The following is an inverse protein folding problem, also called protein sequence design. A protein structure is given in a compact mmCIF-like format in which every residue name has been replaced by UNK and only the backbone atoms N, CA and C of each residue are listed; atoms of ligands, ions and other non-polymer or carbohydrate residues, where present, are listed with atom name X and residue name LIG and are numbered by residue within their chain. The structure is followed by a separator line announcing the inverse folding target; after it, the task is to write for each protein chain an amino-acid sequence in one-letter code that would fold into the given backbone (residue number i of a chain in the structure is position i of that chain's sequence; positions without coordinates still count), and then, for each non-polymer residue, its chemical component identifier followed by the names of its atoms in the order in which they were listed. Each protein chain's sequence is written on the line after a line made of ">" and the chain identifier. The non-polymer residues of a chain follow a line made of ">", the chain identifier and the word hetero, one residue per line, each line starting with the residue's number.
data_IF_300905073624
#
_entry.id   IF_300905073624
#
_cell.length_a   1.000
_cell.length_b   1.000
_cell.length_c   1.000
_cell.angle_alpha   90.00
_cell.angle_beta   90.00
_cell.angle_gamma   90.00
#
_symmetry.space_group_name_H-M   'P 1'
#
loop_
_entity.id
_entity.type
_entity.pdbx_description
1 polymer ?
#
# COMPACT_ATOMS: atom_id res chain seq x y z
N UNK A 1 4.93 -15.74 7.76
CA UNK A 1 4.40 -15.04 9.20
C UNK A 1 5.19 -13.86 8.88
N UNK A 2 4.86 -12.68 9.33
CA UNK A 2 5.86 -11.49 9.20
C UNK A 2 5.94 -11.99 10.71
N UNK A 3 7.35 -11.22 11.61
CA UNK A 3 7.73 -10.83 12.40
C UNK A 3 7.49 -9.96 13.00
N UNK A 4 5.84 -9.62 13.79
CA UNK A 4 5.37 -8.80 14.68
C UNK A 4 6.05 -8.15 15.96
N UNK A 5 7.04 -7.53 15.34
CA UNK A 5 7.69 -6.30 16.25
C UNK A 5 6.86 -5.35 17.17
N UNK A 6 6.58 -5.40 18.10
CA UNK A 6 5.90 -4.81 19.15
C UNK A 6 6.55 -3.09 18.82
N UNK A 7 5.79 -2.63 17.36
CA UNK A 7 5.47 -0.90 17.42
C UNK A 7 4.36 -0.58 17.58
N UNK A 8 3.46 0.49 18.98
CA UNK A 8 2.59 0.60 19.04
C UNK A 8 1.96 1.31 17.75
N UNK A 9 2.78 2.39 17.23
CA UNK A 9 2.00 3.01 16.00
C UNK A 9 1.91 2.08 15.20
N UNK A 10 2.92 1.36 14.15
CA UNK A 10 2.38 0.51 13.07
C UNK A 10 1.50 -0.25 13.76
N UNK A 11 1.74 -1.28 14.54
CA UNK A 11 0.44 -2.01 15.02
C UNK A 11 -1.26 -1.77 15.59
N UNK A 12 -1.06 -0.77 15.85
CA UNK A 12 -2.34 0.40 15.76
C UNK A 12 -3.08 1.46 15.16
N UNK A 13 -2.28 1.26 13.85
CA UNK A 13 -2.34 1.63 12.58
C UNK A 13 -2.78 3.23 12.58
N UNK A 14 -1.81 3.91 13.41
CA UNK A 14 -1.55 5.77 13.77
C UNK A 14 -0.55 6.03 12.77
N UNK A 15 -1.05 5.67 11.56
CA UNK A 15 0.16 6.01 10.31
C UNK A 15 0.40 7.39 9.73
N UNK A 16 -0.43 8.41 10.22
CA UNK A 16 -0.33 9.95 10.62
C UNK A 16 -1.20 10.50 11.73
N UNK A 17 -0.22 10.85 12.97
CA UNK A 17 -1.00 11.09 14.21
C UNK A 17 -1.11 12.54 14.36
N UNK A 18 -0.71 13.17 13.59
CA UNK A 18 -1.23 14.44 12.73
C UNK A 18 -2.64 14.70 12.55
N UNK A 19 -3.32 13.35 12.60
CA UNK A 19 -4.85 13.80 12.13
C UNK A 19 -5.53 12.59 12.46
N UNK A 20 -6.66 13.35 12.70
CA UNK A 20 -7.69 12.96 13.35
C UNK A 20 -8.24 11.35 12.74
N UNK A 21 -8.05 10.21 13.53
CA UNK A 21 -8.11 8.45 13.21
C UNK A 21 -9.30 8.31 13.27
N UNK A 22 -10.43 9.19 13.53
CA UNK A 22 -12.12 8.99 13.36
C UNK A 22 -12.45 8.58 12.44
N UNK A 23 -13.07 7.65 11.83
CA UNK A 23 -13.79 7.77 10.48
C UNK A 23 -15.15 8.43 10.44
N UNK A 24 -15.43 9.12 9.16
CA UNK A 24 -16.23 9.39 8.82
C UNK A 24 -17.65 8.55 8.37
N UNK A 25 -18.79 8.82 8.15
CA UNK A 25 -20.32 8.33 7.98
C UNK A 25 -20.20 7.75 6.68
N UNK A 26 -18.91 8.32 5.79
CA UNK A 26 -18.56 7.60 4.24
C UNK A 26 -17.20 6.78 4.39
N UNK A 27 -17.26 6.11 5.98
CA UNK A 27 -16.11 5.06 6.11
C UNK A 27 -15.01 5.48 5.37
N UNK A 28 -14.62 6.58 5.65
CA UNK A 28 -13.34 7.33 5.25
C UNK A 28 -12.49 8.26 6.68
N UNK A 29 -11.46 7.94 6.39
CA UNK A 29 -10.76 8.43 7.49
C UNK A 29 -10.77 9.83 7.85
N UNK A 30 -10.84 10.98 9.02
CA UNK A 30 -10.91 12.34 9.13
C UNK A 30 -9.96 13.06 8.89
N UNK A 31 -10.09 14.08 8.28
CA UNK A 31 -9.05 14.99 7.52
C UNK A 31 -8.66 16.34 8.70
N UNK A 32 -9.45 16.41 9.42
CA UNK A 32 -9.24 17.10 10.50
C UNK A 32 -7.75 17.00 11.49
N UNK A 33 -6.78 17.97 11.41
CA UNK A 33 -5.67 18.01 12.00
C UNK A 33 -5.65 18.04 13.35
N UNK A 34 -5.35 16.94 13.97
CA UNK A 34 -4.68 17.35 15.88
C UNK A 34 -3.35 18.96 15.59
N UNK A 35 -4.31 19.52 16.42
CA UNK A 35 -3.29 20.72 17.42
C UNK A 35 -2.80 20.03 18.13
N UNK A 36 -1.70 21.00 18.05
CA UNK A 36 -0.50 21.14 20.18
C UNK A 36 -1.51 21.77 20.87
N UNK A 37 -1.73 20.96 22.21
CA UNK A 37 -0.18 20.15 22.52
C UNK A 37 -0.65 18.69 22.55
N UNK A 38 -2.06 18.45 22.15
CA UNK A 38 -2.42 17.08 22.28
C UNK A 38 -1.13 16.28 20.95
N UNK A 39 -0.96 16.92 20.25
CA UNK A 39 0.04 16.27 19.19
C UNK A 39 1.47 15.83 19.52
N UNK A 40 1.66 16.48 20.65
CA UNK A 40 3.02 15.84 21.16
C UNK A 40 2.61 15.07 22.34
N UNK A 41 1.53 14.91 22.76
CA UNK A 41 0.94 14.20 24.04
C UNK A 41 0.89 12.94 23.42
N UNK A 42 0.50 12.95 22.24
CA UNK A 42 0.95 11.06 21.14
C UNK A 42 1.71 10.59 21.09
N UNK A 43 2.96 11.36 20.84
CA UNK A 43 4.09 11.04 20.32
C UNK A 43 4.97 10.68 21.60
N UNK A 44 4.75 11.48 22.79
CA UNK A 44 5.36 10.83 23.83
C UNK A 44 4.74 9.64 24.52
N UNK A 45 3.61 9.54 24.48
CA UNK A 45 2.35 7.89 24.77
C UNK A 45 2.89 6.87 23.89
N UNK A 46 2.81 7.15 22.76
CA UNK A 46 3.44 5.97 21.60
C UNK A 46 4.76 5.72 22.11
N UNK A 47 5.84 6.73 22.73
CA UNK A 47 7.35 6.36 22.58
C UNK A 47 7.19 5.49 24.05
N UNK A 48 6.80 5.46 24.64
CA UNK A 48 6.50 5.04 26.51
C UNK A 48 5.78 3.81 26.31
N UNK A 49 4.84 3.45 24.93
CA UNK A 49 4.57 2.06 24.97
C UNK A 49 4.83 1.26 23.91
N UNK A 50 6.15 1.62 23.15
CA UNK A 50 7.09 0.90 22.77
C UNK A 50 8.21 0.56 23.51
N UNK A 51 8.81 1.24 24.50
CA UNK A 51 9.50 0.86 25.76
C UNK A 51 8.96 -0.54 26.26
N UNK A 52 7.68 -0.06 26.42
CA UNK A 52 7.40 -1.47 26.95
C UNK A 52 6.42 -2.64 26.36
N UNK A 53 6.56 -4.23 27.08
CA UNK A 53 5.72 -4.51 26.24
C UNK A 53 4.57 -4.72 25.97
N UNK A 54 3.69 -5.09 25.12
CA UNK A 54 2.58 -5.32 24.77
C UNK A 54 1.69 -5.30 26.03
N UNK A 55 1.96 -6.59 26.76
CA UNK A 55 1.45 -6.63 27.97
C UNK A 55 0.61 -5.02 28.77
N UNK A 56 1.40 -4.49 28.57
CA UNK A 56 1.42 -3.24 29.46
C UNK A 56 0.65 -2.13 28.96
N UNK A 57 -0.05 -2.50 27.72
CA UNK A 57 -1.10 -1.51 26.83
C UNK A 57 -2.23 -1.60 27.51
N UNK A 58 -2.65 -0.69 28.42
CA UNK A 58 -3.79 -1.51 29.06
C UNK A 58 -5.02 -0.64 28.86
N UNK A 59 -6.35 -1.09 28.90
CA UNK A 59 -7.37 -0.22 28.46
C UNK A 59 -7.52 1.10 28.40
N UNK A 60 -6.96 1.29 30.05
CA UNK A 60 -6.62 3.10 30.51
C UNK A 60 -5.85 3.92 29.39
N UNK A 61 -4.57 3.09 28.91
CA UNK A 61 -3.70 3.97 27.98
C UNK A 61 -3.97 3.65 26.95
N UNK A 62 -4.48 2.72 26.33
CA UNK A 62 -5.21 3.05 24.77
C UNK A 62 -6.46 3.75 25.15
N UNK A 63 -7.56 3.80 26.45
CA UNK A 63 -7.69 4.92 25.78
C UNK A 63 -7.83 6.41 25.94
N UNK A 64 -6.76 6.77 26.77
CA UNK A 64 -6.00 7.80 27.05
C UNK A 64 -5.58 8.27 25.27
N UNK A 65 -4.83 7.02 24.41
CA UNK A 65 -4.47 7.68 23.41
C UNK A 65 -5.41 7.60 22.24
N UNK A 66 -6.47 6.94 22.26
CA UNK A 66 -7.66 7.15 21.53
C UNK A 66 -8.10 8.58 21.69
N UNK A 67 -8.42 8.81 22.86
CA UNK A 67 -9.32 10.32 23.11
C UNK A 67 -8.04 10.82 22.09
N UNK A 68 -7.06 11.23 22.58
CA UNK A 68 -5.61 12.30 21.90
C UNK A 68 -5.85 12.00 20.41
N UNK A 69 -5.78 11.11 19.87
CA UNK A 69 -5.95 10.72 18.22
C UNK A 69 -7.33 11.13 17.66
N UNK A 70 -8.31 11.12 18.47
CA UNK A 70 -9.57 12.16 17.76
C UNK A 70 -10.25 12.96 18.47
N UNK A 71 -10.86 13.70 17.07
CA UNK A 71 -11.19 15.19 17.11
C UNK A 71 -12.75 15.54 18.27
N UNK A 72 -12.63 16.23 19.03
CA UNK A 72 -13.49 16.41 19.93
C UNK A 72 -14.78 16.84 19.61
N UNK A 73 -14.64 17.49 18.66
CA UNK A 73 -15.99 18.18 17.72
C UNK A 73 -17.37 16.71 16.94
N UNK A 74 -16.43 15.88 16.78
CA UNK A 74 -16.82 15.49 15.28
C UNK A 74 -16.67 13.73 15.89
N UNK A 75 -15.70 12.93 16.56
CA UNK A 75 -15.49 11.66 16.86
C UNK A 75 -15.49 11.54 17.88
N UNK A 76 -15.48 12.25 19.07
CA UNK A 76 -14.97 11.89 20.47
C UNK A 76 -15.83 10.64 21.08
N UNK A 77 -17.63 10.64 20.40
CA UNK A 77 -17.45 9.07 20.63
C UNK A 77 -17.52 7.65 20.16
N UNK A 78 -16.31 7.79 18.63
CA UNK A 78 -16.07 6.48 18.88
C UNK A 78 -14.48 6.14 19.19
N UNK A 79 -14.10 7.03 21.16
CA UNK A 79 -12.84 6.51 21.46
C UNK A 79 -13.23 5.24 22.23
N UNK A 80 -14.28 4.51 22.75
CA UNK A 80 -14.57 2.98 22.91
C UNK A 80 -14.23 2.05 22.11
N UNK A 81 -14.76 2.63 20.74
CA UNK A 81 -14.89 1.66 19.15
C UNK A 81 -13.06 1.11 19.36
N UNK A 82 -12.42 2.30 19.26
CA UNK A 82 -11.11 2.08 19.17
C UNK A 82 -10.06 1.65 20.14
N UNK A 83 -10.79 1.73 21.24
CA UNK A 83 -10.22 1.14 22.26
C UNK A 83 -10.72 -0.73 22.56
N UNK A 84 -11.71 -0.33 21.76
CA UNK A 84 -12.35 -2.07 21.81
C UNK A 84 -11.70 -2.73 20.94
N UNK A 85 -11.37 -2.22 19.87
CA UNK A 85 -10.05 -2.82 18.56
C UNK A 85 -8.97 -2.87 18.75
N UNK A 86 -8.13 -1.94 19.56
CA UNK A 86 -6.93 -1.86 20.06
C UNK A 86 -6.67 -2.91 21.26
N UNK A 87 -7.55 -3.14 22.10
CA UNK A 87 -7.03 -4.11 22.90
C UNK A 87 -7.33 -5.36 22.45
N UNK A 88 -8.41 -5.74 21.08
CA UNK A 88 -8.31 -7.63 21.13
C UNK A 88 -6.64 -7.34 19.82
N UNK A 89 -6.33 -6.59 19.23
CA UNK A 89 -5.07 -6.27 18.64
C UNK A 89 -3.72 -6.42 19.66
N UNK A 90 -4.01 -5.65 20.61
CA UNK A 90 -3.44 -5.94 21.79
C UNK A 90 -2.98 -7.67 22.18
N UNK A 91 -4.31 -8.20 22.48
CA UNK A 91 -4.16 -9.46 23.09
C UNK A 91 -3.49 -10.73 22.05
N UNK A 92 -4.01 -10.21 20.58
CA UNK A 92 -3.76 -11.47 19.38
C UNK A 92 -1.91 -11.29 19.62
N UNK A 93 -1.42 -9.40 19.54
CA UNK A 93 0.32 -9.49 19.73
C UNK A 93 0.86 -10.37 20.57
N UNK A 94 0.32 -10.65 21.57
CA UNK A 94 0.78 -11.17 23.32
C UNK A 94 0.38 -12.27 23.54
N UNK A 95 -0.50 -12.97 22.32
CA UNK A 95 -0.58 -14.39 21.92
C UNK A 95 0.47 -15.10 21.16
N UNK A 96 0.38 -14.10 20.44
CA UNK A 96 2.07 -15.00 18.97
C UNK A 96 3.13 -14.75 19.97
N UNK A 97 3.05 -13.82 20.85
CA UNK A 97 4.49 -13.46 21.70
C UNK A 97 4.66 -15.25 22.31
N UNK A 98 3.44 -15.03 23.05
CA UNK A 98 3.52 -16.07 24.30
C UNK A 98 3.82 -17.75 23.37
N UNK A 99 2.89 -17.69 22.04
CA UNK A 99 2.89 -18.87 21.57
C UNK A 99 4.49 -19.09 20.87
N UNK A 100 5.12 -18.32 20.12
CA UNK A 100 6.59 -18.72 20.16
C UNK A 100 7.91 -18.72 21.42
N UNK A 101 7.33 -18.09 22.68
CA UNK A 101 7.99 -18.50 23.61
C UNK A 101 7.92 -20.55 24.08
N UNK A 102 6.36 -20.46 23.99
CA UNK A 102 5.88 -22.04 23.91
C UNK A 102 7.23 -23.09 23.25
N UNK A 103 6.95 -22.33 22.22
CA UNK A 103 7.59 -23.23 20.67
C UNK A 103 8.90 -23.52 21.53
N UNK A 104 9.97 -22.38 21.48
CA UNK A 104 10.83 -22.27 21.84
C UNK A 104 11.46 -23.36 23.08
N UNK A 105 10.80 -23.29 24.59
CA UNK A 105 10.92 -23.65 25.22
C UNK A 105 10.93 -25.42 25.17
N UNK A 106 9.74 -26.15 24.00
CA UNK A 106 9.51 -27.23 23.49
C UNK A 106 10.88 -27.91 22.78
N UNK A 107 10.97 -26.86 22.00
CA UNK A 107 12.32 -27.14 21.32
C UNK A 107 13.65 -27.57 21.90
N UNK A 108 13.96 -26.93 23.18
CA UNK A 108 14.58 -27.04 24.12
C UNK A 108 14.33 -27.81 24.95
N UNK A 109 13.37 -28.54 26.03
CA UNK A 109 13.03 -29.57 26.29
C UNK A 109 13.08 -31.08 25.22
N UNK A 110 12.71 -30.80 24.25
CA UNK A 110 13.30 -31.97 22.79
C UNK A 110 14.67 -32.40 22.78
N UNK A 111 15.87 -30.72 22.85
CA UNK A 111 16.95 -30.73 22.49
C UNK A 111 17.91 -31.59 23.88
N UNK A 112 17.12 -30.94 25.10
CA UNK A 112 17.64 -31.97 26.74
C UNK A 112 17.28 -33.41 26.43
N UNK A 113 16.17 -33.58 26.02
CA UNK A 113 15.94 -35.18 25.95
C UNK A 113 17.18 -36.09 25.15
N UNK A 114 17.34 -35.50 23.84
CA UNK A 114 18.13 -35.87 22.64
C UNK A 114 19.56 -36.24 23.42
N UNK A 115 19.53 -34.89 24.31
CA UNK A 115 21.31 -35.29 24.81
C UNK A 115 21.67 -36.35 26.08
N UNK A 116 20.69 -36.35 26.75
CA UNK A 116 20.05 -37.45 27.81
C UNK A 116 20.46 -38.75 26.97
N UNK A 117 19.37 -39.14 25.60
CA UNK A 117 19.77 -40.10 25.46
C UNK A 117 20.97 -40.80 24.21
N UNK A 118 21.68 -39.61 24.29
CA UNK A 118 23.31 -39.67 23.94
C UNK A 118 24.21 -40.24 25.13
N UNK A 119 24.05 -39.47 25.93
CA UNK A 119 24.09 -40.14 27.38
C UNK A 119 24.19 -41.63 27.58
N UNK A 120 23.32 -41.82 27.64
CA UNK A 120 22.37 -43.20 27.93
C UNK A 120 23.61 -44.20 26.61
N UNK A 121 23.47 -43.95 25.23
CA UNK A 121 23.95 -44.93 24.51
C UNK A 121 25.50 -44.76 24.23
N UNK A 122 26.46 -43.44 24.91
CA UNK A 122 27.46 -43.73 25.34
C UNK A 122 27.77 -44.34 26.11
N UNK A 123 26.82 -44.53 27.52
CA UNK A 123 27.37 -45.68 28.63
C UNK A 123 27.02 -47.58 27.92
N UNK A 124 25.57 -47.25 27.12
CA UNK A 124 26.04 -48.74 27.02
C UNK A 124 27.06 -49.02 26.17
N UNK A 125 27.56 -48.28 25.20
CA UNK A 125 28.62 -48.30 24.33
C UNK A 125 30.05 -48.91 24.53
N UNK A 126 29.96 -48.02 25.85
CA UNK A 126 31.44 -48.42 26.77
C UNK A 126 31.28 -49.75 27.87
N UNK A 127 29.87 -50.06 28.04
CA UNK A 127 29.54 -51.54 28.52
C UNK A 127 29.91 -52.38 27.81
N UNK A 128 29.43 -52.25 26.40
CA UNK A 128 29.51 -53.14 25.82
C UNK A 128 30.52 -53.53 25.03
N UNK A 129 31.58 -52.52 24.84
CA UNK A 129 33.31 -52.76 24.81
C UNK A 129 34.14 -53.61 25.66
N UNK A 130 33.49 -53.26 27.18
CA UNK A 130 34.13 -53.94 28.02
C UNK A 130 33.67 -55.27 28.35
N UNK A 131 32.92 -55.43 28.20
CA UNK A 131 32.10 -57.14 28.32
C UNK A 131 33.06 -57.99 27.06
N UNK A 132 32.90 -57.08 25.74
CA UNK A 132 33.79 -57.37 24.25
C UNK A 132 35.24 -58.03 24.82
N UNK A 133 35.92 -57.22 25.24
CA UNK A 133 37.23 -57.65 25.72
C UNK A 133 37.43 -58.53 26.98
N UNK A 134 36.78 -58.80 27.81
CA UNK A 134 36.38 -59.74 29.00
C UNK A 134 36.28 -61.23 28.16
N UNK A 135 35.32 -61.34 26.83
CA UNK A 135 35.27 -62.39 26.26
C UNK A 135 36.71 -62.75 25.71
N UNK A 136 37.05 -61.82 24.93
CA UNK A 136 38.28 -62.31 24.33
C UNK A 136 39.33 -62.60 25.16
N UNK A 137 39.22 -62.18 26.41
CA UNK A 137 40.25 -62.58 27.47
C UNK A 137 40.28 -63.94 27.99
N UNK A 138 38.91 -64.21 28.28
CA UNK A 138 37.95 -65.81 28.47
C UNK A 138 38.50 -66.96 27.02
N UNK A 139 38.37 -66.60 26.11
CA UNK A 139 38.93 -67.28 24.73
C UNK A 139 40.31 -67.69 24.71
N UNK A 140 40.83 -66.83 25.19
CA UNK A 140 42.61 -67.11 24.94
C UNK A 140 43.06 -67.51 26.01
N UNK A 141 42.47 -67.48 27.35
CA UNK A 141 42.32 -68.23 28.43
C UNK A 141 42.24 -69.82 28.19
N UNK A 142 40.96 -70.21 27.84
CA UNK A 142 40.27 -71.32 27.33
C UNK A 142 41.37 -71.95 25.95
N UNK A 143 41.85 -71.63 25.30
CA UNK A 143 43.10 -71.77 24.32
C UNK A 143 44.19 -72.38 24.85
N UNK A 144 44.61 -71.52 25.46
CA UNK A 144 46.12 -71.97 26.81
C UNK A 144 46.01 -73.43 27.46
N UNK A 145 44.96 -73.77 28.00
CA UNK A 145 44.39 -74.37 28.41
C UNK A 145 44.41 -75.91 28.02
N UNK A 146 43.40 -75.72 27.07
CA UNK A 146 43.12 -77.10 25.93
C UNK A 146 44.87 -77.39 25.39
N UNK A 147 45.93 -76.37 24.85
CA UNK A 147 46.93 -77.02 24.62
C UNK A 147 47.95 -77.09 26.15
N UNK A 148 47.46 -76.94 27.00
CA UNK A 148 48.50 -77.68 28.30
C UNK A 148 47.89 -79.07 28.20
N UNK A 149 46.19 -79.16 28.22
CA UNK A 149 46.31 -80.87 28.29
C UNK A 149 46.35 -81.51 27.28
N UNK A 150 46.25 -81.16 26.15
CA UNK A 150 46.74 -81.50 25.36
C UNK A 150 48.76 -82.36 25.00
N UNK A 151 49.84 -81.51 25.80
CA UNK A 151 50.81 -81.63 26.37
C UNK A 151 50.58 -82.96 27.61
N UNK A 152 49.80 -82.70 28.48
CA UNK A 152 50.10 -83.03 29.39
C UNK A 152 49.49 -85.12 29.03
N UNK A 153 48.62 -84.99 27.76
CA UNK A 153 48.15 -86.22 27.41
C UNK A 153 49.19 -87.29 27.09
N UNK A 154 49.96 -85.69 25.45
CA UNK A 154 51.20 -86.75 24.83
C UNK A 154 52.22 -87.32 26.08
N UNK A 155 52.67 -86.21 27.20
CA UNK A 155 53.59 -86.95 28.05
C UNK A 155 53.42 -88.83 28.52
N UNK A 156 52.14 -88.17 28.88
CA UNK A 156 51.30 -89.32 30.09
C UNK A 156 51.13 -91.09 28.60
N UNK A 157 51.33 -90.65 27.46
CA UNK A 157 51.25 -91.35 26.44
C UNK A 157 52.39 -91.44 26.33
N UNK A 158 53.82 -91.27 26.49
CA UNK A 158 55.10 -91.39 26.24
C UNK A 158 55.36 -92.42 27.11
N UNK A 159 55.69 -92.15 28.61
CA UNK A 159 55.36 -92.26 29.90
C UNK A 159 55.03 -93.94 29.85
N UNK A 160 53.81 -94.40 28.85
CA UNK A 160 53.16 -95.71 28.95
C UNK A 160 54.05 -96.07 27.88
N UNK A 161 55.05 -95.68 26.90
CA UNK A 161 55.37 -96.31 25.91
C UNK A 161 56.66 -96.87 26.89
N UNK A 162 57.02 -96.31 27.50
CA UNK A 162 58.97 -96.24 28.25
C UNK A 162 58.45 -97.33 29.19
N UNK A 163 57.62 -97.27 30.19
CA UNK A 163 57.03 -98.32 30.86
C UNK A 163 57.01 -99.77 29.73
N UNK A 164 56.73 -99.93 28.57
CA UNK A 164 56.31 -101.33 28.09
C UNK A 164 57.91 -101.52 27.90
N UNK A 165 59.13 -100.48 27.61
CA UNK A 165 60.72 -100.92 26.98
C UNK A 165 61.30 -101.50 28.56
N UNK A 166 60.88 -101.18 29.17
CA UNK A 166 62.18 -102.35 30.86
C UNK A 166 61.46 -103.23 31.82
N UNK A 167 62.05 -103.88 31.72
CA UNK A 167 62.17 -105.28 32.37
C UNK A 167 61.22 -106.44 32.39
N UNK A 168 62.18 -107.50 32.74
CA UNK A 168 61.40 -108.71 32.63
C UNK A 168 60.42 -109.46 34.36
N UNK A 169 59.51 -108.44 34.55
CA UNK A 169 58.36 -108.87 35.42
C UNK A 169 57.15 -108.03 34.89
N UNK A 170 56.65 -108.11 33.67
CA UNK A 170 56.21 -107.48 32.94
C UNK A 170 54.73 -107.79 31.81
N UNK A 171 54.74 -109.00 31.83
CA UNK A 171 53.27 -109.55 31.26
C UNK A 171 52.46 -109.36 31.83
N UNK A 172 52.18 -109.55 33.09
CA UNK A 172 50.52 -109.23 34.26
C UNK A 172 50.86 -107.79 34.16
N UNK A 173 51.85 -107.07 34.31
CA UNK A 173 51.72 -105.59 34.55
C UNK A 173 51.26 -104.92 33.20
N UNK A 174 51.97 -105.15 32.17
CA UNK A 174 51.69 -104.72 30.37
C UNK A 174 50.01 -105.16 29.93
N UNK A 175 49.71 -106.26 30.59
CA UNK A 175 48.17 -106.94 30.44
C UNK A 175 47.44 -105.92 31.33
N UNK A 176 47.51 -105.46 32.33
CA UNK A 176 46.53 -104.88 32.99
C UNK A 176 46.58 -103.52 32.70
N UNK A 177 48.37 -102.72 32.33
CA UNK A 177 48.01 -101.70 31.62
C UNK A 177 47.65 -101.49 30.42
N UNK A 178 47.54 -102.46 29.62
CA UNK A 178 47.10 -102.56 28.47
C UNK A 178 45.57 -102.81 28.70
N UNK A 179 44.81 -103.40 29.25
CA UNK A 179 43.33 -103.01 29.74
C UNK A 179 42.75 -101.80 29.90
N UNK A 180 44.00 -101.43 30.80
CA UNK A 180 43.22 -99.76 31.20
C UNK A 180 43.52 -99.31 29.94
N UNK A 181 44.28 -98.84 29.28
CA UNK A 181 44.58 -97.72 28.14
C UNK A 181 43.50 -98.45 27.09
N UNK A 182 43.33 -99.73 27.14
CA UNK A 182 42.10 -100.04 25.76
C UNK A 182 40.78 -100.12 27.00
N UNK A 183 40.32 -100.39 27.62
CA UNK A 183 39.32 -100.32 28.36
C UNK A 183 39.13 -98.70 29.12
N UNK A 184 40.03 -98.59 30.05
CA UNK A 184 39.57 -97.35 30.53
C UNK A 184 40.31 -95.79 30.19
N UNK A 185 40.83 -95.39 29.39
CA UNK A 185 41.47 -94.43 29.34
C UNK A 185 40.79 -94.47 27.78
N UNK A 186 40.81 -95.72 26.45
CA UNK A 186 40.17 -95.11 25.34
C UNK A 186 39.11 -95.07 25.08
N UNK A 187 38.01 -95.35 26.27
CA UNK A 187 36.67 -94.73 26.28
C UNK A 187 36.56 -93.29 26.60
N UNK A 188 37.39 -93.24 27.14
CA UNK A 188 37.42 -91.58 27.97
C UNK A 188 38.00 -90.68 26.94
N UNK A 189 38.96 -90.97 26.15
CA UNK A 189 39.92 -90.46 24.68
C UNK A 189 38.10 -90.08 23.77
N UNK A 190 37.90 -91.13 23.52
CA UNK A 190 36.48 -91.09 22.62
C UNK A 190 35.30 -90.17 22.67
N UNK A 191 35.12 -90.14 24.28
CA UNK A 191 34.29 -89.24 25.06
C UNK A 191 34.65 -87.77 25.22
N UNK A 192 35.93 -87.72 25.22
CA UNK A 192 36.26 -85.97 25.31
C UNK A 192 36.23 -85.78 23.36
N UNK A 193 37.07 -86.20 22.67
CA UNK A 193 37.06 -85.85 21.12
C UNK A 193 35.03 -85.45 20.81
N UNK A 194 34.26 -86.76 21.39
CA UNK A 194 32.95 -86.27 20.91
C UNK A 194 32.83 -85.01 21.57
N UNK A 195 33.16 -85.00 22.93
CA UNK A 195 32.84 -83.62 23.57
C UNK A 195 33.70 -81.87 22.99
N UNK A 196 34.84 -82.50 22.24
CA UNK A 196 35.15 -80.98 21.79
C UNK A 196 34.56 -80.91 20.37
N UNK A 197 34.38 -82.30 19.27
CA UNK A 197 33.58 -82.35 18.24
C UNK A 197 32.24 -81.44 18.71
N UNK A 198 31.55 -81.44 19.62
CA UNK A 198 29.90 -80.73 20.16
C UNK A 198 30.46 -79.66 20.34
N UNK A 199 31.84 -79.04 20.87
CA UNK A 199 31.93 -77.90 21.39
C UNK A 199 32.00 -76.78 19.97
N UNK A 200 32.77 -77.88 19.14
CA UNK A 200 33.46 -76.87 17.71
C UNK A 200 32.21 -76.56 16.74
N UNK A 201 31.12 -77.57 17.03
CA UNK A 201 29.81 -77.71 16.00
C UNK A 201 29.36 -76.41 16.57
N UNK A 202 29.01 -75.95 18.36
CA UNK A 202 28.61 -75.05 18.69
C UNK A 202 29.02 -73.61 18.08
N UNK A 203 30.24 -73.86 18.10
CA UNK A 203 31.20 -72.23 18.14
C UNK A 203 30.86 -72.32 16.44
N UNK A 204 31.09 -73.09 15.35
CA UNK A 204 30.56 -72.94 13.97
C UNK A 204 29.01 -72.30 13.91
N UNK A 205 28.31 -72.93 14.38
CA UNK A 205 26.72 -72.10 14.58
C UNK A 205 26.49 -71.19 15.28
N UNK A 206 27.29 -70.50 16.80
CA UNK A 206 27.43 -69.13 16.79
C UNK A 206 28.34 -68.53 15.70
N UNK A 207 29.03 -68.66 15.14
CA UNK A 207 30.09 -68.02 14.08
C UNK A 207 29.15 -67.35 13.05
N UNK A 208 28.29 -68.53 12.31
CA UNK A 208 27.19 -68.35 11.74
C UNK A 208 25.87 -66.97 12.03
N UNK A 209 25.97 -67.54 12.90
CA UNK A 209 24.81 -66.15 13.62
C UNK A 209 25.47 -64.75 14.02
N UNK A 210 26.49 -64.96 14.22
CA UNK A 210 27.14 -63.65 14.18
C UNK A 210 28.01 -62.46 13.29
N UNK A 211 28.00 -63.91 11.63
CA UNK A 211 28.06 -63.63 11.15
C UNK A 211 26.72 -62.92 9.84
N UNK A 212 25.80 -63.32 10.21
CA UNK A 212 24.36 -62.87 9.56
C UNK A 212 23.78 -61.87 10.56
N UNK A 213 23.97 -61.55 11.43
CA UNK A 213 23.68 -60.69 12.49
C UNK A 213 24.94 -59.44 12.07
N UNK A 214 25.84 -59.43 11.76
CA UNK A 214 26.76 -58.31 10.86
C UNK A 214 26.14 -58.10 10.14
N UNK A 215 25.87 -59.31 9.40
CA UNK A 215 25.57 -58.67 7.41
C UNK A 215 24.10 -57.76 7.52
N UNK A 216 23.39 -58.26 8.68
CA UNK A 216 21.90 -57.11 9.27
C UNK A 216 22.01 -55.85 9.80
N UNK A 217 23.05 -55.81 10.39
CA UNK A 217 23.62 -54.15 11.03
C UNK A 217 24.20 -53.77 10.02
N UNK A 218 24.85 -54.12 9.31
CA UNK A 218 25.57 -53.44 7.99
C UNK A 218 23.98 -53.02 6.67
N UNK A 219 23.65 -53.69 6.65
CA UNK A 219 22.73 -53.51 6.24
C UNK A 219 21.59 -52.23 6.42
N UNK A 220 21.27 -52.51 7.77
CA UNK A 220 20.40 -51.47 8.53
C UNK A 220 20.73 -50.24 8.44
N UNK A 221 22.45 -50.24 9.13
CA UNK A 221 23.49 -48.85 8.93
C UNK A 221 23.13 -47.75 7.41
N UNK A 222 23.56 -49.09 6.17
CA UNK A 222 23.65 -48.17 5.15
C UNK A 222 21.95 -47.92 4.16
N UNK A 223 20.99 -48.69 5.32
CA UNK A 223 19.65 -47.86 4.86
C UNK A 223 19.61 -46.71 5.99
N UNK A 224 19.60 -46.85 6.76
CA UNK A 224 19.74 -45.59 7.96
C UNK A 224 20.50 -43.97 7.44
N UNK A 225 21.34 -44.46 6.86
CA UNK A 225 22.47 -43.71 6.20
C UNK A 225 21.77 -43.00 4.71
N UNK A 226 21.06 -44.29 3.86
CA UNK A 226 20.88 -43.77 2.96
C UNK A 226 18.98 -42.64 3.39
N UNK A 227 18.15 -42.99 4.32
CA UNK A 227 17.22 -42.74 4.89
C UNK A 227 17.17 -41.30 5.15
N UNK A 228 18.26 -41.04 6.06
CA UNK A 228 18.50 -39.55 6.08
C UNK A 228 19.33 -38.87 5.49
N UNK A 229 20.09 -39.50 4.54
CA UNK A 229 19.91 -38.21 2.40
C UNK A 229 19.09 -37.91 2.46
N UNK A 230 18.50 -38.95 1.96
CA UNK A 230 16.64 -38.36 1.63
C UNK A 230 16.01 -37.68 2.37
N UNK A 231 15.82 -38.17 3.40
CA UNK A 231 15.02 -36.64 4.34
C UNK A 231 15.96 -35.70 4.12
N UNK A 232 17.15 -35.31 4.38
CA UNK A 232 17.89 -34.22 4.30
C UNK A 232 17.76 -33.32 2.75
N UNK A 233 17.73 -34.09 1.54
CA UNK A 233 17.25 -33.31 0.58
C UNK A 233 16.20 -32.86 0.00
N UNK A 234 14.82 -33.80 0.83
CA UNK A 234 13.43 -32.85 0.96
C UNK A 234 13.09 -31.92 1.42
N UNK A 235 13.99 -32.26 2.65
CA UNK A 235 14.64 -30.82 3.87
C UNK A 235 14.89 -29.62 2.58
N UNK A 236 15.94 -29.75 2.12
CA UNK A 236 16.13 -28.22 1.40
C UNK A 236 15.31 -28.27 0.25
N UNK A 237 14.82 -29.01 -0.33
CA UNK A 237 13.58 -29.03 -1.15
C UNK A 237 12.11 -28.32 -1.29
N UNK A 238 11.97 -28.62 0.66
CA UNK A 238 10.76 -28.02 1.05
C UNK A 238 10.97 -26.72 1.26
N UNK A 239 12.39 -26.36 1.96
CA UNK A 239 12.88 -24.46 1.73
C UNK A 239 12.77 -24.14 0.76
N UNK A 240 13.28 -24.64 -0.52
CA UNK A 240 13.64 -24.00 -1.53
C UNK A 240 11.99 -23.47 -1.90
N UNK A 241 10.96 -24.58 -2.19
CA UNK A 241 9.51 -24.31 -2.15
C UNK A 241 9.36 -23.22 -1.38
N UNK A 242 9.71 -23.21 -0.41
CA UNK A 242 8.42 -22.47 0.57
C UNK A 242 9.12 -20.90 0.63
N UNK A 243 10.48 -20.58 0.23
CA UNK A 243 10.60 -19.56 -0.54
C UNK A 243 9.98 -19.02 -1.57
N UNK A 244 10.08 -20.17 -2.79
CA UNK A 244 9.31 -19.74 -4.07
C UNK A 244 8.08 -19.61 -4.16
N UNK A 245 7.19 -20.27 -2.87
CA UNK A 245 5.75 -19.82 -2.72
C UNK A 245 5.78 -18.44 -2.23
N UNK A 246 6.47 -17.61 -0.79
CA UNK A 246 6.44 -16.41 -0.73
C UNK A 246 7.29 -15.59 -1.53
N UNK A 247 7.80 -15.74 -2.41
CA UNK A 247 8.05 -14.68 -3.79
C UNK A 247 6.88 -14.56 -4.63
N UNK A 248 5.88 -15.81 -4.60
CA UNK A 248 5.08 -16.17 -5.24
C UNK A 248 3.33 -15.25 -4.77
N UNK A 249 3.73 -15.29 -3.65
CA UNK A 249 2.19 -15.00 -2.98
C UNK A 249 3.07 -12.79 -2.90
N UNK A 250 3.76 -12.70 -2.47
CA UNK A 250 4.14 -10.91 -3.19
C UNK A 250 4.26 -10.55 -4.41
N UNK A 251 4.27 -11.02 -5.44
CA UNK A 251 3.92 -10.86 -6.91
C UNK A 251 2.29 -10.73 -6.90
N UNK A 252 1.47 -11.51 -6.48
CA UNK A 252 -0.28 -11.71 -6.25
C UNK A 252 -0.28 -10.19 -5.55
N UNK A 253 0.13 -10.36 -4.44
CA UNK A 253 -0.08 -8.91 -3.49
C UNK A 253 -0.29 -7.72 -4.26
N UNK A 254 1.11 -7.86 -5.19
CA UNK A 254 1.36 -6.62 -6.37
C UNK A 254 0.60 -6.33 -6.97
N UNK A 255 0.17 -7.25 -7.80
CA UNK A 255 -0.79 -7.34 -9.11
C UNK A 255 -2.34 -7.13 -8.19
N UNK A 256 -2.26 -7.19 -6.87
CA UNK A 256 -3.61 -7.10 -6.65
C UNK A 256 -3.51 -5.36 -6.19
N UNK A 257 -2.65 -4.83 -5.62
CA UNK A 257 -2.24 -3.59 -5.54
C UNK A 257 -2.35 -2.62 -6.62
N UNK A 258 -1.84 -2.99 -7.80
CA UNK A 258 -2.32 -2.72 -9.44
C UNK A 258 -3.02 -2.93 -10.00
N UNK A 259 -4.37 -3.89 -9.30
CA UNK A 259 -6.08 -3.77 -10.01
C UNK A 259 -6.46 -2.67 -9.48
N UNK A 260 -6.20 -3.00 -8.19
CA UNK A 260 -6.57 -1.71 -7.23
C UNK A 260 -6.43 -0.18 -7.77
N UNK A 261 -5.35 -0.09 -8.36
CA UNK A 261 -4.94 1.39 -8.56
C UNK A 261 -5.53 1.76 -10.03
N UNK A 262 -5.98 0.25 -10.81
CA UNK A 262 -6.40 0.61 -12.05
C UNK A 262 -7.73 1.01 -11.67
N UNK A 263 -8.33 0.35 -11.07
CA UNK A 263 -9.69 0.78 -10.67
C UNK A 263 -10.35 2.19 -10.28
N UNK A 264 -9.30 2.27 -9.61
CA UNK A 264 -8.84 3.94 -9.21
C UNK A 264 -9.30 4.87 -10.31
N UNK A 265 -8.24 4.65 -11.60
CA UNK A 265 -7.96 5.41 -12.40
C UNK A 265 -9.55 5.23 -13.05
N UNK A 266 -10.04 4.28 -13.60
CA UNK A 266 -10.95 3.69 -14.41
C UNK A 266 -12.22 5.14 -13.61
N UNK A 267 -12.34 5.05 -12.42
CA UNK A 267 -13.36 6.33 -11.76
C UNK A 267 -13.00 7.31 -12.10
N UNK A 268 -11.27 7.80 -11.84
CA UNK A 268 -11.35 9.20 -12.39
C UNK A 268 -11.24 9.33 -13.41
N UNK A 269 -11.41 8.42 -14.62
CA UNK A 269 -11.25 9.18 -16.23
C UNK A 269 -13.19 8.98 -16.31
N UNK A 270 -13.84 8.49 -15.62
CA UNK A 270 -15.33 7.92 -15.85
C UNK A 270 -15.75 9.44 -15.14
N UNK A 271 -14.86 10.16 -13.97
CA UNK A 271 -15.12 11.45 -13.81
C UNK A 271 -15.08 12.37 -14.62
N UNK A 272 -13.64 12.39 -15.53
CA UNK A 272 -13.66 13.72 -16.24
C UNK A 272 -14.34 13.44 -17.53
N UNK A 273 -14.71 12.08 -18.35
CA UNK A 273 -15.56 12.25 -18.92
C UNK A 273 -16.79 12.79 -19.10
N UNK A 274 -17.70 12.62 -17.46
CA UNK A 274 -18.92 13.08 -17.12
C UNK A 274 -18.46 14.93 -16.99
N UNK A 275 -17.84 15.36 -16.73
CA UNK A 275 -17.01 16.52 -16.38
C UNK A 275 -17.06 17.01 -18.11
N UNK A 276 -16.45 16.47 -19.30
CA UNK A 276 -16.56 16.83 -20.30
C UNK A 276 -17.59 16.81 -20.74
N UNK A 277 -18.64 15.43 -20.81
CA UNK A 277 -20.18 15.97 -21.21
C UNK A 277 -20.69 17.07 -19.83
N UNK A 278 -20.65 17.63 -19.49
CA UNK A 278 -21.28 18.71 -18.50
C UNK A 278 -20.67 20.10 -19.82
N UNK A 279 -19.07 20.25 -19.53
CA UNK A 279 -18.37 21.06 -20.14
C UNK A 279 -19.71 21.40 -21.65
N UNK A 280 -19.27 20.63 -22.40
CA UNK A 280 -19.68 20.27 -23.55
C UNK A 280 -21.07 20.76 -23.97
N UNK A 281 -21.84 20.45 -23.07
CA UNK A 281 -23.09 20.82 -23.06
C UNK A 281 -23.40 22.16 -23.16
N UNK A 282 -22.66 22.91 -21.56
CA UNK A 282 -22.64 24.54 -21.77
C UNK A 282 -22.10 25.12 -22.51
N UNK A 283 -21.24 24.55 -23.50
CA UNK A 283 -20.30 25.56 -24.58
C UNK A 283 -21.73 25.70 -25.47
N UNK A 284 -22.43 24.51 -25.63
CA UNK A 284 -23.50 24.57 -26.93
C UNK A 284 -24.86 25.44 -26.80
N UNK A 285 -25.18 25.46 -25.03
CA UNK A 285 -26.16 26.12 -24.91
C UNK A 285 -25.52 27.86 -24.75
N UNK A 286 -24.20 28.07 -24.54
CA UNK A 286 -23.92 29.62 -24.15
C UNK A 286 -23.75 29.86 -25.96
N UNK A 287 -23.26 29.28 -26.93
CA UNK A 287 -23.09 28.68 -27.91
C UNK A 287 -24.59 29.50 -28.88
N UNK A 288 -25.32 28.58 -28.40
CA UNK A 288 -27.00 29.10 -29.24
C UNK A 288 -27.61 30.73 -28.62
N UNK A 289 -27.08 30.80 -27.38
CA UNK A 289 -27.39 32.32 -26.60
C UNK A 289 -26.85 33.11 -27.61
N UNK A 290 -25.14 33.36 -27.46
CA UNK A 290 -24.15 34.10 -28.67
C UNK A 290 -25.05 34.14 -30.00
N UNK A 291 -25.85 33.20 -30.70
CA UNK A 291 -26.19 32.95 -31.77
C UNK A 291 -27.78 34.04 -31.83
N UNK A 292 -28.73 33.59 -31.34
CA UNK A 292 -30.06 34.28 -30.61
C UNK A 292 -29.29 35.81 -30.21
N UNK A 293 -28.67 36.07 -29.65
CA UNK A 293 -28.42 37.60 -29.46
C UNK A 293 -28.00 38.40 -30.52
N UNK A 294 -27.07 37.75 -31.23
CA UNK A 294 -26.78 38.78 -32.84
C UNK A 294 -27.76 38.72 -33.56
N UNK A 295 -28.52 37.69 -33.76
CA UNK A 295 -29.49 37.76 -34.25
C UNK A 295 -30.53 38.84 -34.04
N UNK A 296 -30.65 39.07 -32.62
CA UNK A 296 -31.07 40.11 -32.15
C UNK A 296 -30.74 41.69 -32.98
N UNK A 297 -29.29 41.64 -32.56
CA UNK A 297 -28.63 42.93 -32.74
C UNK A 297 -28.92 42.93 -34.54
N UNK A 298 -28.69 42.19 -35.38
CA UNK A 298 -29.02 42.43 -36.73
C UNK A 298 -30.45 42.90 -36.81
N UNK A 299 -31.47 42.44 -36.52
CA UNK A 299 -32.46 42.51 -36.32
C UNK A 299 -32.86 44.26 -35.91
N UNK A 300 -32.16 44.47 -34.43
CA UNK A 300 -32.36 46.32 -34.39
C UNK A 300 -31.60 46.88 -34.88
N UNK A 301 -30.24 46.57 -35.76
CA UNK A 301 -29.60 47.24 -36.59
C UNK A 301 -30.40 47.75 -37.85
N UNK A 302 -31.04 46.72 -38.32
CA UNK A 302 -32.28 46.63 -39.79
C UNK A 302 -32.68 47.68 -39.13
N UNK A 303 -33.90 47.61 -38.15
CA UNK A 303 -34.63 48.79 -37.77
C UNK A 303 -34.44 49.92 -37.98
N UNK A 304 -33.31 49.94 -37.02
CA UNK A 304 -32.77 51.08 -36.97
C UNK A 304 -32.34 52.13 -37.99
N UNK A 305 -31.92 51.54 -39.09
CA UNK A 305 -31.03 51.44 -40.48
C UNK A 305 -32.42 51.77 -41.13
N UNK A 306 -33.65 51.38 -41.26
CA UNK A 306 -35.20 51.97 -41.72
C UNK A 306 -35.21 52.95 -41.09
N UNK A 307 -35.90 53.02 -39.81
CA UNK A 307 -36.31 54.39 -39.10
C UNK A 307 -35.06 55.81 -39.32
N UNK A 308 -33.77 55.49 -39.52
CA UNK A 308 -32.83 56.60 -39.96
C UNK A 308 -32.89 57.05 -41.38
N UNK A 309 -33.39 55.97 -42.54
CA UNK A 309 -33.50 56.50 -44.07
C UNK A 309 -35.03 56.96 -43.88
N UNK A 310 -36.10 57.07 -42.85
CA UNK A 310 -37.36 57.42 -43.34
C UNK A 310 -37.17 58.73 -42.80
N UNK A 311 -35.94 59.10 -41.68
CA UNK A 311 -36.12 60.69 -41.01
C UNK A 311 -35.26 61.11 -41.79
N UNK A 312 -33.91 60.22 -42.95
CA UNK A 312 -33.69 61.64 -43.93
C UNK A 312 -34.13 61.48 -44.59
N UNK A 313 -35.53 61.31 -45.39
CA UNK A 313 -36.50 61.02 -46.31
C UNK A 313 -37.01 62.53 -46.02
N UNK A 314 -37.66 62.04 -44.28
CA UNK A 314 -38.66 63.43 -44.04
C UNK A 314 -37.99 64.74 -44.12
N UNK A 315 -36.52 64.74 -43.51
CA UNK A 315 -36.15 65.72 -43.57
C UNK A 315 -35.89 66.88 -44.99
N UNK A 316 -35.32 65.58 -46.50
CA UNK A 316 -35.25 65.94 -47.53
C UNK A 316 -37.10 66.67 -47.69
N UNK A 317 -37.16 66.21 -47.83
CA UNK A 317 -39.28 66.60 -47.79
C UNK A 317 -38.80 68.36 -47.03
N UNK A 318 -38.96 67.97 -46.07
CA UNK A 318 -38.91 69.78 -45.24
C UNK A 318 -37.88 70.22 -45.10
N UNK A 319 -37.03 70.14 -46.21
CA UNK A 319 -36.02 71.27 -46.68
C UNK A 319 -36.34 71.43 -47.68
N UNK A 320 -36.94 70.67 -48.36
CA UNK A 320 -38.16 70.98 -50.15
C UNK A 320 -38.91 72.57 -49.36
N UNK A 321 -39.55 71.77 -48.50
CA UNK A 321 -40.96 72.29 -48.39
C UNK A 321 -40.06 74.22 -47.75
N UNK A 322 -39.63 74.49 -47.27
CA UNK A 322 -38.49 74.93 -46.53
C UNK A 322 -38.23 76.49 -47.58
N UNK A 323 -37.47 75.45 -48.60
CA UNK A 323 -36.80 75.86 -49.87
C UNK A 323 -38.16 76.68 -50.96
N UNK A 324 -39.54 75.96 -50.93
CA UNK A 324 -40.42 76.18 -51.59
C UNK A 324 -41.16 77.99 -50.94
N UNK A 325 -41.21 77.79 -49.27
CA UNK A 325 -41.97 78.85 -48.46
C UNK A 325 -40.76 79.84 -48.64
N UNK A 326 -39.59 79.98 -48.78
CA UNK A 326 -38.60 80.95 -49.20
C UNK A 326 -38.31 81.52 -49.89
N UNK A 327 -38.56 80.96 -51.38
CA UNK A 327 -38.98 81.66 -52.55
C UNK A 327 -40.43 82.17 -52.50
N UNK A 328 -41.44 81.85 -51.62
CA UNK A 328 -42.75 82.34 -51.74
C UNK A 328 -42.49 83.53 -51.02
N UNK A 329 -42.12 83.79 -50.11
CA UNK A 329 -41.48 84.76 -49.32
C UNK A 329 -40.90 85.94 -50.36
N UNK A 330 -39.85 85.39 -50.91
CA UNK A 330 -38.57 86.43 -52.04
C UNK A 330 -40.11 87.06 -52.59
N UNK A 331 -40.68 86.45 -53.27
CA UNK A 331 -41.81 86.73 -54.60
C UNK A 331 -42.65 87.77 -53.78
N UNK A 332 -43.16 87.37 -52.20
CA UNK A 332 -44.07 88.17 -51.60
C UNK A 332 -43.50 89.66 -51.36
N UNK A 333 -42.37 89.70 -51.22
CA UNK A 333 -40.91 91.01 -50.65
C UNK A 333 -41.07 91.68 -52.01
N UNK A 334 -40.77 91.03 -52.99
CA UNK A 334 -40.45 91.93 -54.21
C UNK A 334 -41.62 92.26 -54.82
N UNK A 335 -43.12 91.42 -54.93
CA UNK A 335 -44.67 92.49 -55.11
C UNK A 335 -44.49 93.57 -53.94
N UNK A 336 -44.12 93.33 -52.68
CA UNK A 336 -44.46 94.25 -51.26
C UNK A 336 -43.39 95.46 -52.13
N UNK A 337 -42.51 95.06 -52.29
CA UNK A 337 -41.48 96.58 -52.85
C UNK A 337 -41.99 97.06 -53.93
N UNK A 338 -42.59 96.30 -55.03
CA UNK A 338 -42.87 96.82 -56.52
C UNK A 338 -44.30 97.88 -55.87
N UNK A 339 -45.16 97.49 -54.88
CA UNK A 339 -46.21 97.98 -54.46
C UNK A 339 -45.83 99.42 -53.79
N UNK A 340 -45.30 99.27 -52.83
CA UNK A 340 -44.61 100.22 -52.09
C UNK A 340 -43.87 101.26 -53.19
N UNK A 341 -42.99 101.21 -53.63
CA UNK A 341 -42.51 101.83 -55.16
C UNK A 341 -43.91 102.44 -56.13
N UNK A 342 -44.42 101.90 -56.48
CA UNK A 342 -45.95 102.20 -56.98
C UNK A 342 -46.27 103.55 -56.22
N UNK A 343 -46.77 103.24 -54.66
CA UNK A 343 -47.48 103.88 -53.79
C UNK A 343 -46.77 105.29 -53.68
N UNK A 344 -45.09 105.23 -53.80
CA UNK A 344 -44.60 106.04 -53.69
C UNK A 344 -44.37 107.15 -55.03
N UNK A 345 -44.33 106.58 -55.96
CA UNK A 345 -44.88 106.96 -57.28
C UNK A 345 -46.37 107.54 -57.38
N UNK A 346 -46.72 107.32 -56.82
CA UNK A 346 -48.42 108.33 -57.00
C UNK A 346 -48.50 109.18 -56.61
N UNK A 347 -48.82 110.41 -57.58
CA UNK A 347 -49.31 111.63 -57.11
C UNK A 347 -49.81 112.01 -56.06
N UNK A 348 -50.69 111.43 -55.53
CA UNK A 348 -51.69 111.53 -54.27
C UNK A 348 -50.82 111.15 -52.93
N UNK A 349 -49.81 110.27 -53.13
CA UNK A 349 -49.30 109.78 -51.63
C UNK A 349 -48.20 111.24 -51.28
N UNK A 350 -47.45 111.58 -52.57
CA UNK A 350 -46.67 112.71 -52.85
C UNK A 350 -47.32 113.91 -52.43
N UNK A 351 -48.89 113.88 -52.58
CA UNK A 351 -49.50 115.12 -52.12
C UNK A 351 -49.35 115.42 -51.21
N UNK A 352 -49.94 114.05 -50.20
CA UNK A 352 -50.40 114.44 -48.55
C UNK A 352 -49.01 114.46 -48.00
N UNK A 353 -47.78 113.34 -48.23
CA UNK A 353 -46.26 113.57 -47.61
C UNK A 353 -46.20 115.40 -47.98
N UNK A 354 -46.29 115.62 -48.76
CA UNK A 354 -45.74 117.05 -48.99
C UNK A 354 -47.14 118.20 -47.94
N UNK A 355 -47.93 117.47 -48.22
CA UNK A 355 -49.33 118.86 -46.99
C UNK A 355 -48.90 118.48 -46.12
N UNK A 356 -48.52 117.58 -45.42
CA UNK A 356 -48.17 116.66 -44.24
C UNK A 356 -46.26 118.09 -43.55
N UNK A 357 -45.30 118.12 -44.55
CA UNK A 357 -44.43 118.71 -43.94
C UNK A 357 -44.72 120.36 -43.90
N UNK A 358 -46.05 121.02 -44.04
CA UNK A 358 -46.42 122.50 -43.73
C UNK A 358 -46.75 122.08 -42.54
N UNK A 359 -47.29 121.34 -41.42
CA UNK A 359 -48.10 121.22 -40.29
C UNK A 359 -46.55 121.17 -39.58
N UNK A 360 -46.21 122.01 -38.73
CA UNK A 360 -45.45 122.11 -37.69
C UNK A 360 -46.33 122.15 -36.16
N UNK A 361 -45.80 121.27 -35.16
CA UNK A 361 -46.24 121.24 -33.99
C UNK A 361 -45.61 122.27 -33.04
N UNK A 362 -46.42 123.36 -32.23
CA UNK A 362 -45.78 123.67 -31.11
C UNK A 362 -45.57 122.68 -30.17
N UNK A 363 -44.20 123.27 -28.99
CA UNK A 363 -44.48 123.00 -27.85
C UNK A 363 -45.47 122.19 -27.08
N UNK A 364 -46.72 122.72 -27.14
CA UNK A 364 -47.79 122.34 -26.46
C UNK A 364 -48.90 121.60 -26.96
N UNK A 365 -48.55 120.67 -27.87
CA UNK A 365 -49.03 119.52 -29.36
C UNK A 365 -50.19 120.23 -29.81
N UNK A 366 -50.18 121.13 -30.17
CA UNK A 366 -51.44 122.09 -30.99
C UNK A 366 -50.97 122.60 -32.42
N UNK A 367 -51.59 122.27 -33.51
CA UNK A 367 -51.23 122.24 -34.95
C UNK A 367 -51.67 123.46 -35.49
N UNK A 368 -50.60 124.50 -35.75
CA UNK A 368 -50.48 125.93 -36.29
C UNK A 368 -49.98 126.00 -37.96
N UNK A 369 -51.24 126.34 -38.55
CA UNK A 369 -50.83 127.05 -40.03
C UNK A 369 -49.95 128.42 -40.17
N UNK A 370 -49.06 128.40 -40.75
CA UNK A 370 -48.47 129.36 -40.89
C UNK A 370 -48.54 129.89 -41.77
N UNK A 371 -49.36 131.08 -42.22
CA UNK A 371 -49.70 132.31 -42.87
C UNK A 371 -49.14 133.81 -42.39
N UNK A 372 -48.40 134.53 -43.35
CA UNK A 372 -47.91 135.73 -43.78
C UNK A 372 -47.79 136.39 -42.59
N UNK A 373 -47.02 137.29 -41.72
CA UNK A 373 -46.38 138.78 -41.72
C UNK A 373 -45.19 138.85 -40.65
N UNK A 374 -44.37 138.46 -40.72
CA UNK A 374 -42.71 139.31 -40.57
C UNK A 374 -41.52 138.89 -41.47
N UNK A 375 -40.62 139.47 -42.09
CA UNK A 375 -40.29 139.58 -42.83
C UNK A 375 -38.66 139.24 -41.48
N UNK A 376 -37.71 138.04 -41.68
CA UNK A 376 -36.41 138.18 -41.58
C UNK A 376 -35.57 136.93 -41.87
N UNK A 377 -34.64 136.97 -42.85
CA UNK A 377 -34.02 135.86 -43.54
C UNK A 377 -34.50 134.50 -43.97
N UNK A 378 -34.76 134.53 -44.62
CA UNK A 378 -34.57 132.60 -45.56
C UNK A 378 -33.23 133.43 -46.34
N UNK A 379 -32.44 132.07 -45.69
CA UNK A 379 -30.97 131.60 -45.77
C UNK A 379 -31.50 130.46 -46.93
N UNK A 380 -32.00 130.33 -48.03
CA UNK A 380 -32.27 128.93 -48.74
C UNK A 380 -30.80 128.32 -49.36
N UNK A 381 -30.46 127.05 -48.41
CA UNK A 381 -29.71 126.19 -49.16
C UNK A 381 -30.22 124.99 -49.88
N UNK A 382 -30.41 125.00 -51.05
CA UNK A 382 -30.39 123.65 -52.13
C UNK A 382 -30.06 122.76 -51.84
N UNK A 383 -31.20 121.89 -52.88
CA UNK A 383 -30.74 120.52 -52.79
C UNK A 383 -29.36 119.87 -53.37
N UNK A 384 -29.57 118.49 -52.29
CA UNK A 384 -28.44 117.54 -53.00
C UNK A 384 -29.67 116.30 -52.67
#
# INVERSE_FOLDING_TARGET
>A
MASITWDPADVLQISDHRQCIGITTRQSRCTSTIKEPRLSAIGALLDRMSQNSPEFATRQTLYQLADLCLCRTYHSHQVQEFVSLWTTVVEETVSVKLEKIAKRMDDFRQAERSLEMHSRISKLQESLSATSQENDQIQKQYQRDVKRLRRNIKDLEQELRESKGGNNITEQKSLAMKFDIEHVFRPKIIHLEQKLKESQDRNNISEGRLSAMRTKLEKLQAQTMSDWLARNRLEIESKSLKVELINAQKKLDEDTSINEKNRDFDNQIKNLERKIKQYTVMLEDTAKKARANEDKVVTKRAAKESMEKRYKAQLTERDGEISRLKNHREELEETVSGLQASIDACWWHRFQAWKERFRKRNKSGSWISIADGTNEDIGLKTYA
#
